data_IF_363946058631
#
_entry.id   IF_363946058631
#
_cell.length_a   1.000
_cell.length_b   1.000
_cell.length_c   1.000
_cell.angle_alpha   90.00
_cell.angle_beta   90.00
_cell.angle_gamma   90.00
#
_symmetry.space_group_name_H-M   'P 1'
#
loop_
_entity.id
_entity.type
_entity.pdbx_description
1 polymer ?
#
# COMPACT_ATOMS: atom_id res chain seq x y z
N UNK A 1 30.13 -17.78 11.36
CA UNK A 1 29.23 -17.30 11.56
C UNK A 1 28.80 -15.85 10.96
N UNK A 2 28.01 -15.60 10.08
CA UNK A 2 28.32 -13.52 9.87
C UNK A 2 26.73 -13.18 10.10
N UNK A 3 26.74 -13.16 11.64
CA UNK A 3 25.25 -12.30 12.00
C UNK A 3 25.45 -11.37 10.91
N UNK A 4 23.33 -11.09 10.47
CA UNK A 4 23.25 -10.70 9.93
C UNK A 4 22.62 -9.07 10.14
N UNK A 5 23.55 -8.45 10.68
CA UNK A 5 22.50 -6.99 11.77
C UNK A 5 21.82 -6.15 11.03
N UNK A 6 20.83 -6.72 11.13
CA UNK A 6 19.33 -5.97 10.69
C UNK A 6 19.09 -4.64 11.32
N UNK A 7 19.77 -3.49 10.12
CA UNK A 7 19.79 -2.58 10.60
C UNK A 7 18.23 -1.74 10.51
N UNK A 8 17.68 -1.83 11.94
CA UNK A 8 16.41 -1.10 12.12
C UNK A 8 16.60 0.19 12.11
N UNK A 9 15.57 0.86 11.32
CA UNK A 9 15.74 2.63 11.74
C UNK A 9 14.86 2.93 12.84
N UNK A 10 15.66 2.81 13.91
CA UNK A 10 14.85 2.91 15.30
C UNK A 10 15.20 5.06 15.44
N UNK A 11 13.98 5.24 15.87
CA UNK A 11 13.55 6.84 16.68
C UNK A 11 14.81 6.93 17.38
N UNK A 12 16.00 8.09 17.10
CA UNK A 12 16.76 8.41 17.98
C UNK A 12 16.15 8.57 19.38
N UNK A 13 15.45 9.37 19.44
CA UNK A 13 14.61 10.22 20.81
C UNK A 13 14.31 9.06 21.64
N UNK A 14 13.16 7.64 21.12
CA UNK A 14 12.48 7.21 21.30
C UNK A 14 12.57 5.91 21.96
N UNK A 15 13.88 5.18 20.63
CA UNK A 15 14.13 4.20 20.50
C UNK A 15 12.87 2.95 19.66
N UNK A 16 11.61 3.78 19.66
CA UNK A 16 10.37 2.94 18.83
C UNK A 16 10.95 2.78 17.40
N UNK A 17 10.21 2.07 16.57
CA UNK A 17 9.92 1.72 15.50
C UNK A 17 9.62 2.79 14.63
N UNK A 18 10.12 3.27 13.24
CA UNK A 18 9.15 4.70 12.51
C UNK A 18 8.02 4.64 12.47
N UNK A 19 7.34 3.55 12.60
CA UNK A 19 5.07 3.31 12.48
C UNK A 19 4.70 3.76 14.11
N UNK A 20 5.71 3.47 14.82
CA UNK A 20 5.22 4.04 16.38
C UNK A 20 4.88 4.98 16.61
N UNK A 21 5.46 5.91 15.17
CA UNK A 21 5.35 7.54 15.43
C UNK A 21 4.40 8.02 14.53
N UNK A 22 3.69 9.01 15.25
CA UNK A 22 2.87 9.92 14.43
C UNK A 22 3.55 10.83 13.53
N UNK A 23 4.40 10.55 12.41
CA UNK A 23 5.87 10.99 11.82
C UNK A 23 3.97 12.14 10.26
N UNK A 24 3.46 12.60 11.20
CA UNK A 24 2.63 13.80 10.19
C UNK A 24 3.53 14.15 9.50
N UNK A 25 3.81 13.64 7.99
CA UNK A 25 4.62 14.54 6.90
C UNK A 25 3.24 15.39 5.97
N UNK A 26 3.20 16.72 5.99
CA UNK A 26 2.12 17.18 5.50
C UNK A 26 2.32 16.83 3.80
N UNK A 27 3.00 15.98 3.27
CA UNK A 27 3.24 15.73 2.15
C UNK A 27 3.04 13.63 1.91
N UNK A 28 2.50 13.45 3.40
CA UNK A 28 2.33 11.74 3.44
C UNK A 28 0.72 11.41 3.28
N UNK A 29 -0.04 12.53 3.08
CA UNK A 29 -0.86 11.74 3.31
C UNK A 29 -2.24 11.61 2.03
N UNK A 30 -1.45 11.37 0.77
CA UNK A 30 -2.36 10.34 -0.32
C UNK A 30 -0.64 10.00 -0.79
N UNK A 31 -0.17 8.74 -1.18
CA UNK A 31 0.93 8.32 -2.11
C UNK A 31 0.36 7.97 -3.41
N UNK A 32 -0.43 8.55 -3.68
CA UNK A 32 -0.73 9.05 -5.30
C UNK A 32 -0.02 10.46 -5.52
N UNK A 33 -0.26 11.34 -4.51
CA UNK A 33 0.33 12.76 -4.78
C UNK A 33 2.06 12.91 -3.85
N UNK A 34 2.25 12.03 -3.26
CA UNK A 34 3.68 11.49 -3.09
C UNK A 34 4.44 11.00 -4.01
N UNK A 35 3.88 10.57 -5.23
CA UNK A 35 4.66 9.74 -6.38
C UNK A 35 4.34 10.56 -7.70
N UNK A 36 3.83 12.05 -7.71
CA UNK A 36 3.33 12.44 -8.84
C UNK A 36 2.52 12.14 -10.12
N UNK A 37 1.97 10.47 -9.65
CA UNK A 37 1.24 9.86 -10.59
C UNK A 37 -0.13 10.69 -10.44
N UNK A 38 -0.36 11.60 -10.14
CA UNK A 38 -1.69 12.80 -10.26
C UNK A 38 -1.53 13.50 -11.62
N UNK A 39 -1.73 12.65 -12.91
CA UNK A 39 -2.78 12.98 -13.63
C UNK A 39 -3.02 12.21 -15.10
N UNK A 40 -3.95 11.40 -14.11
CA UNK A 40 -4.65 11.12 -15.52
C UNK A 40 -6.11 10.30 -14.92
N UNK A 41 -7.47 11.24 -15.87
CA UNK A 41 -8.62 11.33 -15.36
C UNK A 41 -9.50 10.14 -16.27
N UNK A 42 -9.15 8.83 -15.08
CA UNK A 42 -9.93 7.84 -15.65
C UNK A 42 -10.70 6.87 -14.58
N UNK A 43 -11.55 7.28 -14.10
CA UNK A 43 -12.81 6.93 -13.81
C UNK A 43 -13.04 5.81 -12.73
N UNK A 44 -12.70 5.18 -11.50
CA UNK A 44 -13.51 4.47 -10.82
C UNK A 44 -13.38 4.97 -9.20
N UNK A 45 -14.25 5.90 -9.26
CA UNK A 45 -14.56 6.79 -7.96
C UNK A 45 -13.79 7.98 -7.30
N UNK A 46 -14.28 8.83 -7.97
CA UNK A 46 -13.84 9.95 -6.98
C UNK A 46 -13.19 10.08 -5.82
N UNK A 47 -12.10 10.67 -4.98
CA UNK A 47 -11.80 10.58 -3.97
C UNK A 47 -13.08 10.89 -3.12
N UNK A 48 -13.83 11.52 -2.99
CA UNK A 48 -14.64 12.16 -2.75
C UNK A 48 -15.98 11.12 -2.44
N UNK A 49 -15.89 10.15 -3.71
CA UNK A 49 -17.64 9.43 -2.67
C UNK A 49 -16.99 8.43 -2.22
N UNK A 50 -15.14 8.14 -2.14
CA UNK A 50 -14.99 6.91 -1.07
C UNK A 50 -14.77 8.21 0.42
N UNK A 51 -14.39 9.19 0.22
CA UNK A 51 -14.20 9.70 1.49
C UNK A 51 -16.05 10.14 2.00
N UNK A 52 -16.88 10.10 1.16
CA UNK A 52 -18.59 10.24 1.24
C UNK A 52 -19.36 9.38 1.82
N UNK A 53 -18.28 7.93 1.44
CA UNK A 53 -19.19 6.51 1.98
C UNK A 53 -17.71 6.74 3.77
N UNK A 54 -17.48 7.20 4.39
CA UNK A 54 -16.46 7.36 5.17
C UNK A 54 -15.32 6.32 5.06
N UNK A 55 -14.81 6.21 4.34
CA UNK A 55 -13.26 5.60 4.41
C UNK A 55 -12.77 6.44 3.42
N UNK A 56 -11.19 6.19 3.92
CA UNK A 56 -9.99 6.61 3.41
C UNK A 56 -9.60 6.09 2.30
N UNK A 57 -9.98 4.72 1.75
CA UNK A 57 -9.31 4.14 1.13
C UNK A 57 -10.77 2.93 0.18
N UNK A 58 -11.04 2.75 -0.52
CA UNK A 58 -11.50 1.47 -1.31
C UNK A 58 -11.09 0.68 -2.57
N UNK A 59 -10.91 -0.89 -2.67
CA UNK A 59 -10.27 -1.55 -3.69
C UNK A 59 -10.76 -1.24 -5.04
N UNK A 60 -9.79 -0.76 -6.21
CA UNK A 60 -9.97 -0.53 -7.36
C UNK A 60 -10.78 -2.13 -8.17
N UNK A 61 -11.63 -1.88 -9.09
CA UNK A 61 -11.99 -2.96 -9.69
C UNK A 61 -13.42 -3.57 -8.95
N UNK A 62 -13.85 -3.06 -8.13
CA UNK A 62 -15.34 -3.69 -7.50
C UNK A 62 -16.57 -2.56 -7.81
N UNK A 63 -16.99 -2.66 -7.73
CA UNK A 63 -18.31 -2.00 -7.55
C UNK A 63 -19.07 -1.88 -6.36
N UNK A 64 -19.23 -0.47 -6.02
CA UNK A 64 -19.28 0.15 -5.04
C UNK A 64 -20.55 -0.58 -3.92
N UNK A 65 -21.36 -1.03 -4.19
CA UNK A 65 -22.29 -1.76 -3.53
C UNK A 65 -21.52 -3.22 -2.79
N UNK A 66 -20.14 -3.72 -3.38
CA UNK A 66 -19.22 -4.64 -2.87
C UNK A 66 -18.07 -4.27 -2.54
N UNK A 67 -17.82 -3.07 -2.15
CA UNK A 67 -16.92 -2.50 -1.49
C UNK A 67 -17.02 -3.01 0.28
N UNK A 68 -18.51 -3.27 0.48
CA UNK A 68 -18.94 -3.33 1.41
C UNK A 68 -18.66 -4.96 2.11
N UNK A 69 -19.24 -5.76 1.21
CA UNK A 69 -18.78 -7.21 0.97
C UNK A 69 -16.72 -7.67 1.17
N UNK A 70 -16.51 -6.51 0.46
CA UNK A 70 -15.04 -7.28 0.36
C UNK A 70 -14.42 -6.51 1.98
N UNK A 71 -14.78 -5.98 2.67
CA UNK A 71 -13.97 -5.23 3.75
C UNK A 71 -15.23 -6.20 5.05
N UNK A 72 -15.71 -6.90 4.84
CA UNK A 72 -16.63 -7.69 5.37
C UNK A 72 -15.75 -8.94 5.83
N UNK A 73 -15.19 -8.97 4.58
CA UNK A 73 -13.57 -10.26 4.45
C UNK A 73 -12.63 -9.69 5.51
N UNK A 74 -12.73 -8.85 5.91
CA UNK A 74 -10.99 -8.32 6.48
C UNK A 74 -11.29 -8.17 7.88
N UNK A 75 -10.39 -8.05 9.25
CA UNK A 75 -10.73 -7.77 10.62
C UNK A 75 -11.11 -6.25 10.70
N UNK A 76 -12.16 -6.10 11.56
CA UNK A 76 -12.66 -4.93 12.02
C UNK A 76 -11.50 -3.89 11.97
N UNK A 77 -10.58 -4.04 13.07
CA UNK A 77 -9.89 -3.22 12.80
C UNK A 77 -8.87 -2.73 11.80
N UNK A 78 -8.76 -3.67 10.39
CA UNK A 78 -8.01 -3.42 9.49
C UNK A 78 -8.76 -2.53 8.67
N UNK A 79 -9.98 -2.67 8.75
CA UNK A 79 -11.44 -1.86 7.37
C UNK A 79 -10.67 -0.27 7.56
N UNK A 80 -10.25 0.59 6.57
CA UNK A 80 -9.80 1.75 6.43
C UNK A 80 -10.94 2.66 6.89
N UNK A 81 -11.99 2.94 7.68
CA UNK A 81 -12.82 3.37 7.96
C UNK A 81 -12.24 4.59 8.47
N UNK A 82 -12.59 5.97 7.94
CA UNK A 82 -12.10 7.76 8.38
C UNK A 82 -12.18 7.58 10.14
N UNK A 83 -11.11 8.54 10.82
CA UNK A 83 -11.07 8.35 11.96
C UNK A 83 -10.80 6.90 13.08
N UNK A 84 -10.70 6.14 12.13
CA UNK A 84 -10.40 4.69 12.81
C UNK A 84 -9.10 3.92 13.23
N UNK A 85 -9.61 3.02 13.69
CA UNK A 85 -7.79 2.38 13.85
C UNK A 85 -7.51 1.41 12.29
N UNK A 86 -8.53 0.99 11.65
CA UNK A 86 -8.27 0.84 10.68
C UNK A 86 -7.60 1.45 9.55
N UNK A 87 -8.50 3.02 9.74
CA UNK A 87 -7.33 3.68 8.75
C UNK A 87 -5.86 3.87 9.43
N UNK A 88 -5.43 3.99 10.42
CA UNK A 88 -4.21 4.43 11.01
C UNK A 88 -3.39 3.09 10.58
N UNK A 89 -3.80 2.23 11.07
CA UNK A 89 -3.13 0.54 10.28
C UNK A 89 -3.12 0.67 8.46
N UNK A 90 -3.69 1.14 7.55
CA UNK A 90 -3.63 1.44 6.73
C UNK A 90 -2.51 2.20 6.21
N UNK A 91 -2.66 3.47 6.67
CA UNK A 91 -1.10 4.79 6.84
C UNK A 91 -0.33 3.68 7.14
N UNK A 92 0.07 3.23 8.28
CA UNK A 92 1.15 2.51 8.86
C UNK A 92 1.64 1.57 7.73
N UNK A 93 0.70 0.91 7.44
CA UNK A 93 1.12 -0.16 6.22
C UNK A 93 1.79 0.78 4.84
N UNK A 94 0.89 1.23 3.86
CA UNK A 94 1.71 2.29 3.45
C UNK A 94 2.75 3.10 3.55
N UNK A 95 3.29 3.41 4.78
CA UNK A 95 4.50 3.94 4.96
C UNK A 95 5.68 2.53 4.94
N UNK A 96 5.32 1.29 5.40
CA UNK A 96 6.33 0.17 5.00
C UNK A 96 6.42 -0.39 3.32
N UNK A 97 5.53 -0.37 2.95
CA UNK A 97 5.43 -0.98 1.94
C UNK A 97 5.93 0.12 0.72
N UNK A 98 5.61 1.44 0.97
CA UNK A 98 6.77 3.00 0.21
C UNK A 98 7.55 3.13 0.94
N UNK A 99 8.87 3.12 1.36
CA UNK A 99 9.79 3.46 1.50
C UNK A 99 10.01 4.88 0.66
N UNK A 100 10.64 5.73 1.59
CA UNK A 100 11.39 7.00 0.24
C UNK A 100 12.42 6.31 -0.27
N UNK A 101 13.45 5.62 -0.17
CA UNK A 101 14.72 5.01 -0.50
C UNK A 101 14.17 4.25 -2.17
N UNK A 102 12.66 4.39 -2.43
CA UNK A 102 12.07 3.67 -3.05
C UNK A 102 11.48 4.57 -4.25
N UNK A 103 11.07 5.89 -3.81
CA UNK A 103 10.84 6.36 -4.86
C UNK A 103 11.77 7.26 -5.38
N UNK A 104 13.26 7.32 -4.76
CA UNK A 104 13.94 8.21 -5.26
C UNK A 104 15.54 7.96 -4.73
N UNK A 105 16.51 8.21 -5.58
CA UNK A 105 17.76 8.16 -5.24
C UNK A 105 18.54 9.09 -4.64
N UNK A 106 17.62 9.97 -4.73
CA UNK A 106 17.96 11.37 -3.37
C UNK A 106 17.74 10.91 -1.81
N UNK A 107 16.35 9.78 -1.52
CA UNK A 107 16.67 9.33 -0.62
C UNK A 107 17.48 8.20 0.27
N UNK A 108 18.57 8.36 -0.84
CA UNK A 108 19.40 6.77 -0.73
C UNK A 108 20.63 7.38 -0.16
N UNK A 109 20.98 6.93 0.72
CA UNK A 109 22.69 7.34 1.51
C UNK A 109 24.11 6.93 1.24
N UNK A 110 23.23 5.34 1.20
CA UNK A 110 24.76 4.16 0.36
C UNK A 110 24.52 3.28 -0.97
N UNK A 111 24.14 4.16 -2.14
CA UNK A 111 23.69 3.29 -3.38
C UNK A 111 25.31 4.01 -3.91
N UNK A 112 25.71 3.36 -4.32
CA UNK A 112 27.52 3.63 -5.00
C UNK A 112 26.92 4.37 -6.60
N UNK A 113 27.72 5.45 -6.65
CA UNK A 113 27.43 6.04 -8.18
C UNK A 113 27.76 5.14 -9.42
N UNK A 114 28.25 4.10 -8.96
CA UNK A 114 27.97 3.27 -10.15
C UNK A 114 27.09 2.87 -10.60
N UNK A 115 26.04 2.69 -9.58
CA UNK A 115 24.69 1.80 -9.86
C UNK A 115 23.55 3.17 -9.80
N UNK A 116 24.01 4.06 -9.61
CA UNK A 116 23.50 5.47 -9.63
C UNK A 116 22.38 5.03 -11.25
N UNK A 117 22.45 4.86 -12.44
CA UNK A 117 21.53 4.55 -13.76
C UNK A 117 21.08 3.75 -13.30
N UNK A 118 21.24 2.72 -13.49
CA UNK A 118 20.50 1.26 -12.96
C UNK A 118 19.28 1.37 -12.29
N UNK A 119 19.50 1.96 -11.06
CA UNK A 119 18.53 2.44 -9.45
C UNK A 119 17.63 3.27 -10.08
N UNK A 120 17.99 4.33 -10.69
CA UNK A 120 16.90 5.25 -11.25
C UNK A 120 16.07 4.65 -12.29
N UNK A 121 16.31 3.67 -12.98
CA UNK A 121 15.85 3.10 -14.37
C UNK A 121 15.03 1.75 -13.20
N UNK A 122 15.32 1.28 -12.46
CA UNK A 122 14.49 0.04 -11.29
C UNK A 122 13.56 0.97 -10.94
N UNK A 123 13.43 2.17 -10.67
CA UNK A 123 12.84 3.19 -10.08
C UNK A 123 11.65 3.26 -11.02
N UNK A 124 11.71 4.25 -12.21
CA UNK A 124 10.63 4.39 -13.32
C UNK A 124 10.03 2.78 -13.58
N UNK A 125 11.10 2.22 -14.12
CA UNK A 125 10.23 0.89 -14.37
C UNK A 125 9.15 0.76 -13.31
N UNK A 126 9.58 0.36 -11.96
CA UNK A 126 8.51 -0.16 -10.98
C UNK A 126 7.11 0.92 -10.95
N UNK A 127 7.80 1.98 -10.53
CA UNK A 127 6.58 3.25 -11.10
C UNK A 127 5.38 2.97 -12.02
N UNK A 128 6.13 2.55 -13.23
CA UNK A 128 5.11 2.51 -14.36
C UNK A 128 4.52 1.51 -14.20
N UNK A 129 4.98 0.61 -14.11
CA UNK A 129 4.78 -0.97 -14.14
C UNK A 129 4.12 -1.57 -13.31
N UNK A 130 4.96 -1.18 -12.24
CA UNK A 130 4.34 -2.75 -10.90
C UNK A 130 3.45 -1.97 -9.74
N UNK A 131 3.97 -0.63 -9.72
CA UNK A 131 3.00 0.34 -8.85
C UNK A 131 1.52 0.20 -9.33
N UNK A 132 0.71 0.47 -7.80
CA UNK A 132 -0.29 0.49 -8.21
C UNK A 132 -1.80 -0.19 -9.06
N UNK A 133 -0.93 -0.90 -9.60
CA UNK A 133 -1.56 -2.13 -10.54
C UNK A 133 -2.52 -2.89 -10.37
N UNK A 134 -2.83 -3.23 -8.83
CA UNK A 134 -3.62 -4.21 -7.85
C UNK A 134 -4.70 -3.53 -7.99
N UNK A 135 -6.19 -4.73 -8.36
CA UNK A 135 -7.32 -4.31 -8.39
C UNK A 135 -8.11 -5.60 -8.12
N UNK A 136 -9.19 -5.42 -7.33
CA UNK A 136 -10.01 -6.63 -6.36
C UNK A 136 -11.36 -6.84 -7.80
N UNK A 137 -11.47 -8.10 -8.12
CA UNK A 137 -12.15 -8.71 -8.83
C UNK A 137 -13.18 -9.94 -7.79
N UNK A 138 -14.72 -9.49 -8.22
CA UNK A 138 -15.33 -10.63 -7.98
C UNK A 138 -15.08 -12.16 -8.43
N UNK A 139 -14.90 -12.80 -7.63
CA UNK A 139 -14.65 -14.58 -8.31
C UNK A 139 -15.99 -15.37 -7.56
N UNK A 140 -16.81 -15.74 -8.75
CA UNK A 140 -18.40 -15.99 -8.07
C UNK A 140 -18.17 -17.97 -8.01
N UNK A 141 -17.20 -18.38 -8.52
CA UNK A 141 -16.17 -19.93 -8.29
C UNK A 141 -15.76 -19.92 -7.60
N UNK A 142 -16.16 -21.55 -6.76
CA UNK A 142 -14.67 -22.07 -5.99
C UNK A 142 -13.11 -21.90 -7.03
N UNK A 143 -12.57 -21.29 -6.24
CA UNK A 143 -10.81 -21.53 -6.87
C UNK A 143 -9.83 -21.63 -5.64
N UNK A 144 -9.05 -22.39 -6.43
CA UNK A 144 -7.82 -23.17 -5.54
C UNK A 144 -6.68 -22.03 -6.14
N UNK A 145 -5.90 -21.89 -4.83
CA UNK A 145 -5.01 -21.41 -5.07
C UNK A 145 -3.78 -21.88 -5.65
N UNK A 146 -3.19 -21.70 -6.95
CA UNK A 146 -2.12 -22.28 -7.64
C UNK A 146 -1.11 -22.87 -6.28
N UNK A 147 -0.11 -21.78 -5.81
CA UNK A 147 0.64 -22.03 -4.93
C UNK A 147 0.72 -22.82 -3.79
N UNK A 148 -0.69 -22.72 -2.72
CA UNK A 148 -0.81 -23.54 -1.89
C UNK A 148 -2.01 -24.19 -1.90
N UNK A 149 -2.90 -24.49 -3.03
CA UNK A 149 -3.72 -25.73 -2.98
C UNK A 149 -5.16 -25.37 -2.21
N UNK A 150 -5.01 -24.54 -1.22
CA UNK A 150 -6.09 -24.16 -0.59
C UNK A 150 -7.69 -23.39 -1.36
N UNK A 151 -8.48 -24.37 -1.21
CA UNK A 151 -9.74 -23.27 -1.95
C UNK A 151 -9.97 -22.23 -1.44
N UNK A 152 -10.88 -21.27 -2.22
CA UNK A 152 -11.46 -19.93 -1.98
C UNK A 152 -12.96 -19.89 -2.14
N UNK A 153 -13.46 -20.04 -0.73
CA UNK A 153 -14.97 -20.49 -1.22
C UNK A 153 -15.67 -18.92 -1.85
N UNK A 154 -16.85 -18.55 -2.01
CA UNK A 154 -17.95 -16.96 -2.05
C UNK A 154 -17.89 -16.40 -0.61
N UNK A 155 -17.40 -15.17 -0.47
CA UNK A 155 -17.32 -14.41 0.37
C UNK A 155 -15.85 -14.67 1.46
N UNK A 156 -14.96 -15.31 0.22
CA UNK A 156 -13.94 -15.09 1.20
C UNK A 156 -12.88 -14.36 0.33
N UNK A 157 -11.97 -13.91 0.49
CA UNK A 157 -10.50 -12.89 0.17
C UNK A 157 -9.53 -13.94 -0.47
N UNK A 158 -9.17 -13.64 -1.55
CA UNK A 158 -7.41 -14.38 -1.75
C UNK A 158 -7.07 -13.64 -2.83
N UNK A 159 -5.73 -13.64 -2.64
CA UNK A 159 -4.30 -12.92 -3.59
C UNK A 159 -4.39 -14.10 -4.55
N UNK A 160 -4.17 -13.62 -5.77
CA UNK A 160 -3.53 -14.26 -6.93
C UNK A 160 -2.19 -14.03 -7.55
#
# INVERSE_FOLDING_TARGET
>A
EREGESQSKTCNSCKCPRESHDVFHEEWVNVRERLGIGQDQDKWGSRDRVISQGLAWAPPGLPPYKVDQYFKCLPQDKVPKLGTSGEKYREKQLMIQLPKQDLALAYCRHVDPAHHTSYEDFITARNEIALDIAYAKECTTKTDCPECGRSVNPGEVGVL
#
